data_IF_211448832231
#
_entry.id   IF_211448832231
#
_cell.length_a   1.000
_cell.length_b   1.000
_cell.length_c   1.000
_cell.angle_alpha   90.00
_cell.angle_beta   90.00
_cell.angle_gamma   90.00
#
_symmetry.space_group_name_H-M   'P 1'
#
loop_
_entity.id
_entity.type
_entity.pdbx_description
1 polymer ?
#
# COMPACT_ATOMS: atom_id res chain seq x y z
N UNK A 1 3.44 -1.76 -33.86
CA UNK A 1 3.41 -0.53 -33.69
C UNK A 1 2.08 0.07 -33.17
N UNK A 2 1.90 0.19 -31.63
CA UNK A 2 0.67 0.45 -31.26
C UNK A 2 0.33 1.97 -31.54
N UNK A 3 -1.62 1.85 -31.81
CA UNK A 3 -1.85 2.70 -32.43
C UNK A 3 -2.56 3.54 -31.19
N UNK A 4 -2.30 5.15 -31.71
CA UNK A 4 -2.52 6.01 -29.93
C UNK A 4 -4.34 6.23 -29.79
N UNK A 5 -4.65 5.65 -28.40
CA UNK A 5 -6.11 5.83 -28.15
C UNK A 5 -6.74 7.26 -28.28
N UNK A 6 -8.05 6.89 -28.88
CA UNK A 6 -8.67 7.78 -29.15
C UNK A 6 -8.95 8.38 -27.44
N UNK A 7 -9.55 9.71 -27.19
CA UNK A 7 -10.05 10.13 -26.44
C UNK A 7 -11.04 9.69 -25.20
N UNK A 8 -12.19 9.48 -26.16
CA UNK A 8 -12.79 8.27 -25.40
C UNK A 8 -12.54 6.28 -24.82
N UNK A 9 -11.93 6.05 -25.76
CA UNK A 9 -11.00 4.81 -25.04
C UNK A 9 -9.87 4.98 -24.12
N UNK A 10 -9.49 6.09 -24.03
CA UNK A 10 -8.44 7.10 -22.76
C UNK A 10 -9.17 6.62 -21.40
N UNK A 11 -10.72 7.44 -21.31
CA UNK A 11 -11.68 7.54 -20.46
C UNK A 11 -12.03 6.12 -19.96
N UNK A 12 -12.28 5.40 -21.02
CA UNK A 12 -12.53 4.39 -20.93
C UNK A 12 -11.70 3.27 -20.10
N UNK A 13 -10.95 3.35 -20.62
CA UNK A 13 -9.83 2.89 -19.72
C UNK A 13 -9.64 3.49 -18.62
N UNK A 14 -9.42 4.17 -18.33
CA UNK A 14 -9.18 5.33 -16.92
C UNK A 14 -9.82 4.56 -15.66
N UNK A 15 -11.49 4.51 -16.67
CA UNK A 15 -12.82 4.11 -15.72
C UNK A 15 -13.40 2.92 -15.46
N UNK A 16 -12.57 2.10 -16.28
CA UNK A 16 -12.10 0.70 -16.19
C UNK A 16 -11.61 0.31 -14.71
N UNK A 17 -10.23 0.84 -15.15
CA UNK A 17 -9.04 0.95 -13.65
C UNK A 17 -9.75 1.46 -12.37
N UNK A 18 -10.82 1.99 -12.45
CA UNK A 18 -11.01 3.14 -10.93
C UNK A 18 -10.86 4.06 -10.54
N UNK A 19 -9.95 4.59 -12.09
CA UNK A 19 -9.48 6.17 -11.74
C UNK A 19 -10.86 6.93 -10.97
N UNK A 20 -10.80 8.32 -10.39
CA UNK A 20 -10.95 9.37 -10.95
C UNK A 20 -11.10 10.44 -11.73
N UNK A 21 -12.28 10.33 -12.84
CA UNK A 21 -11.35 11.05 -14.16
C UNK A 21 -12.25 12.56 -14.10
N UNK A 22 -11.41 13.50 -14.69
CA UNK A 22 -12.08 14.35 -14.56
C UNK A 22 -11.69 15.41 -15.78
N UNK A 23 -12.50 15.51 -17.00
CA UNK A 23 -12.20 16.14 -18.45
C UNK A 23 -12.26 17.49 -17.89
N UNK A 24 -10.99 17.99 -18.42
CA UNK A 24 -10.89 19.24 -18.20
C UNK A 24 -11.96 19.72 -19.97
N UNK A 25 -12.60 21.03 -20.16
CA UNK A 25 -13.10 21.23 -20.87
C UNK A 25 -12.06 21.74 -22.11
N UNK A 26 -12.54 21.44 -23.45
CA UNK A 26 -11.44 21.08 -24.70
C UNK A 26 -10.43 20.05 -24.90
N UNK A 27 -9.94 19.68 -23.45
CA UNK A 27 -8.79 18.77 -23.85
C UNK A 27 -8.79 17.27 -25.16
N UNK A 28 -9.82 17.21 -25.29
CA UNK A 28 -10.32 16.34 -26.49
C UNK A 28 -9.40 16.60 -27.40
N UNK A 29 -9.34 17.69 -27.58
CA UNK A 29 -8.78 18.20 -28.57
C UNK A 29 -7.49 19.33 -29.02
N UNK A 30 -7.21 19.19 -27.33
CA UNK A 30 -5.76 20.23 -26.66
C UNK A 30 -4.68 19.44 -27.62
N UNK A 31 -3.99 19.44 -28.13
CA UNK A 31 -2.68 18.69 -28.61
C UNK A 31 -1.58 19.89 -29.13
N UNK A 32 -0.35 19.02 -29.45
CA UNK A 32 0.62 19.64 -30.43
C UNK A 32 0.69 18.55 -31.98
N UNK A 33 -0.21 17.92 -32.13
CA UNK A 33 -0.02 17.34 -33.66
C UNK A 33 0.61 18.02 -34.74
N UNK A 34 0.01 18.93 -34.85
CA UNK A 34 0.96 20.50 -35.92
C UNK A 34 2.04 20.56 -35.63
N UNK A 35 3.02 19.93 -34.45
CA UNK A 35 4.61 19.87 -34.39
C UNK A 35 5.20 18.42 -34.71
N UNK A 36 4.57 17.56 -34.72
CA UNK A 36 5.23 16.28 -35.37
C UNK A 36 4.01 15.33 -35.23
N UNK A 37 4.11 14.21 -36.11
CA UNK A 37 3.25 12.89 -35.97
C UNK A 37 3.61 12.71 -34.54
N UNK A 38 1.85 11.92 -33.64
CA UNK A 38 1.63 11.49 -32.71
C UNK A 38 1.61 9.89 -32.94
N UNK A 39 2.25 9.47 -32.44
CA UNK A 39 2.74 7.58 -32.21
C UNK A 39 3.42 7.19 -33.74
N UNK A 40 3.69 6.02 -33.69
CA UNK A 40 3.21 5.13 -32.67
C UNK A 40 3.86 5.31 -31.01
N UNK A 41 3.21 4.83 -29.91
CA UNK A 41 3.02 4.84 -28.71
C UNK A 41 3.55 3.81 -28.36
N UNK A 42 4.50 3.71 -27.07
CA UNK A 42 5.02 2.67 -26.47
C UNK A 42 5.00 2.74 -24.86
N UNK A 43 4.62 3.85 -24.63
CA UNK A 43 4.74 3.61 -23.24
C UNK A 43 4.26 5.00 -22.12
N UNK A 44 4.30 5.10 -20.83
CA UNK A 44 3.55 5.98 -19.80
C UNK A 44 5.28 6.61 -19.41
N UNK A 45 5.25 7.77 -19.41
CA UNK A 45 6.53 8.81 -18.56
C UNK A 45 5.83 9.75 -17.41
N UNK A 46 6.27 9.40 -16.25
CA UNK A 46 5.76 9.79 -15.21
C UNK A 46 6.40 10.87 -14.91
N UNK A 47 6.21 11.99 -14.74
CA UNK A 47 6.80 13.46 -14.05
C UNK A 47 6.24 13.90 -12.82
N UNK A 48 6.39 14.69 -12.01
CA UNK A 48 6.23 15.99 -11.33
C UNK A 48 6.26 17.23 -11.42
N UNK A 49 5.40 18.17 -11.07
CA UNK A 49 5.44 19.12 -11.56
C UNK A 49 6.03 20.65 -11.34
N UNK A 50 6.60 20.39 -10.34
CA UNK A 50 7.70 21.36 -9.38
C UNK A 50 6.69 22.34 -8.78
N UNK A 51 5.82 22.37 -8.54
CA UNK A 51 4.38 23.09 -8.03
C UNK A 51 4.30 22.96 -6.78
N UNK A 52 4.11 24.49 -6.13
CA UNK A 52 3.57 24.56 -4.54
C UNK A 52 2.20 24.67 -4.27
N UNK A 53 1.71 24.43 -3.32
CA UNK A 53 0.09 24.65 -3.11
C UNK A 53 -0.23 25.89 -3.33
N UNK A 54 -1.84 25.46 -3.82
CA UNK A 54 -2.59 27.26 -4.41
C UNK A 54 -2.05 27.52 -5.83
N UNK A 55 -0.83 26.24 -6.19
CA UNK A 55 -0.94 26.99 -7.99
C UNK A 55 -2.20 26.03 -8.75
N UNK A 56 -2.45 26.71 -9.64
CA UNK A 56 -3.72 25.92 -10.59
C UNK A 56 -2.71 25.31 -11.49
N UNK A 57 -2.15 24.35 -10.79
CA UNK A 57 -1.68 22.89 -12.10
C UNK A 57 -1.93 22.23 -13.27
N UNK A 58 -3.39 21.65 -12.89
CA UNK A 58 -4.00 21.55 -14.10
C UNK A 58 -3.91 22.35 -14.89
N UNK A 59 -4.61 23.84 -14.50
CA UNK A 59 -4.27 24.98 -15.98
C UNK A 59 -3.03 25.10 -16.67
N UNK A 60 -1.98 25.16 -15.73
CA UNK A 60 -0.83 25.21 -15.87
C UNK A 60 -0.29 24.17 -17.01
N UNK A 61 -0.64 22.55 -16.93
CA UNK A 61 -0.61 21.37 -17.87
C UNK A 61 -1.25 21.66 -18.90
N UNK A 62 -2.75 22.42 -19.08
CA UNK A 62 -3.38 22.61 -20.17
C UNK A 62 -2.79 23.56 -21.34
N UNK A 63 -2.70 25.18 -20.84
CA UNK A 63 -2.25 26.02 -21.35
C UNK A 63 -1.10 26.03 -21.54
N UNK A 64 0.11 25.48 -20.66
CA UNK A 64 1.29 25.93 -20.53
C UNK A 64 1.82 27.36 -20.13
N UNK A 65 2.87 27.67 -20.78
CA UNK A 65 3.36 28.92 -20.40
C UNK A 65 4.02 29.48 -21.15
N UNK A 66 4.63 30.67 -21.49
CA UNK A 66 4.80 31.26 -22.88
C UNK A 66 6.54 30.55 -23.31
N UNK A 67 7.40 29.90 -22.22
CA UNK A 67 8.61 29.82 -22.94
C UNK A 67 8.30 27.94 -23.06
N UNK A 68 6.64 27.28 -22.76
CA UNK A 68 6.61 26.27 -23.08
C UNK A 68 5.12 25.87 -23.33
N UNK A 69 4.06 26.27 -24.48
CA UNK A 69 2.91 26.02 -25.08
C UNK A 69 2.56 24.40 -24.32
N UNK A 70 1.47 24.51 -24.08
CA UNK A 70 0.52 23.03 -24.01
C UNK A 70 0.15 22.96 -24.78
N UNK A 71 -0.63 20.97 -24.44
CA UNK A 71 -0.29 20.83 -23.23
C UNK A 71 0.67 19.90 -23.11
N UNK A 72 0.90 20.09 -21.48
CA UNK A 72 2.64 19.85 -21.28
C UNK A 72 2.08 18.11 -20.71
N UNK A 73 1.20 17.43 -20.90
CA UNK A 73 1.31 16.37 -20.41
C UNK A 73 -0.23 15.43 -21.04
N UNK A 74 -0.48 14.45 -21.21
CA UNK A 74 -1.74 13.74 -21.68
C UNK A 74 -2.72 14.01 -20.45
N UNK A 75 -2.42 13.92 -19.03
CA UNK A 75 -3.55 14.52 -18.08
C UNK A 75 -2.38 15.46 -16.76
N UNK A 76 -2.91 15.82 -15.62
CA UNK A 76 -2.71 15.92 -14.60
C UNK A 76 -2.86 14.59 -13.12
N UNK A 77 -2.36 14.05 -12.27
CA UNK A 77 -2.77 13.54 -11.17
C UNK A 77 -2.84 14.63 -10.23
N UNK A 78 -3.18 15.34 -9.10
CA UNK A 78 -3.87 15.97 -8.27
C UNK A 78 -3.27 15.26 -6.86
N UNK A 79 -3.32 16.17 -6.20
CA UNK A 79 -2.30 15.66 -4.65
C UNK A 79 -3.62 14.48 -3.95
N UNK A 80 -5.17 14.82 -4.33
CA UNK A 80 -6.56 14.19 -3.84
C UNK A 80 -6.89 12.42 -4.41
N UNK A 81 -6.28 12.47 -5.55
CA UNK A 81 -5.67 11.71 -6.80
C UNK A 81 -6.99 11.76 -7.91
N UNK A 82 -6.91 12.60 -7.69
CA UNK A 82 -8.09 12.86 -9.13
C UNK A 82 -6.93 12.96 -10.86
N UNK A 83 -7.40 12.32 -11.57
CA UNK A 83 -6.90 12.05 -12.84
C UNK A 83 -7.63 13.16 -14.00
N UNK A 84 -7.05 14.64 -14.07
CA UNK A 84 -7.88 15.43 -14.92
C UNK A 84 -6.75 15.23 -16.14
N UNK A 85 -7.56 15.28 -17.35
CA UNK A 85 -7.42 14.79 -18.76
C UNK A 85 -7.36 16.37 -19.33
N UNK A 86 -5.96 16.72 -19.54
CA UNK A 86 -5.67 18.19 -20.09
C UNK A 86 -5.17 18.46 -21.71
N UNK A 87 -4.62 16.64 -22.38
CA UNK A 87 -4.40 16.47 -23.91
C UNK A 87 -5.06 15.03 -24.28
N UNK A 88 -4.93 15.13 -25.28
CA UNK A 88 -5.41 14.16 -26.17
C UNK A 88 -4.66 14.35 -27.79
N UNK A 89 -3.54 13.65 -27.73
CA UNK A 89 -2.45 13.38 -28.84
C UNK A 89 -0.68 13.89 -28.21
N UNK A 90 -0.49 14.67 -29.20
CA UNK A 90 1.30 15.03 -28.85
C UNK A 90 1.03 16.00 -28.17
N UNK A 91 1.86 15.94 -26.75
CA UNK A 91 1.86 16.48 -25.66
C UNK A 91 3.66 17.42 -25.71
N UNK A 92 3.61 18.62 -24.23
CA UNK A 92 4.97 19.11 -24.72
C UNK A 92 5.66 18.32 -22.87
N UNK A 93 5.86 17.01 -23.05
CA UNK A 93 6.60 16.72 -21.96
C UNK A 93 7.51 16.00 -21.67
N UNK A 94 7.91 14.86 -22.42
CA UNK A 94 9.00 14.09 -22.37
C UNK A 94 10.61 14.85 -23.01
N UNK A 95 10.09 15.80 -24.37
CA UNK A 95 11.07 16.36 -24.80
C UNK A 95 11.97 14.93 -25.61
N UNK A 96 13.29 15.63 -25.87
CA UNK A 96 14.21 14.82 -26.63
C UNK A 96 14.95 13.39 -25.70
N UNK A 97 15.16 12.95 -26.06
CA UNK A 97 16.17 11.40 -24.91
C UNK A 97 16.81 11.00 -25.81
N UNK A 98 16.95 9.62 -24.73
CA UNK A 98 17.78 8.23 -25.21
C UNK A 98 17.31 7.26 -25.93
N UNK A 99 17.92 7.07 -27.78
CA UNK A 99 17.27 5.95 -28.38
C UNK A 99 16.90 4.23 -27.58
N UNK A 100 18.23 4.54 -26.96
CA UNK A 100 18.63 2.91 -26.34
C UNK A 100 17.47 3.05 -25.31
N UNK A 101 17.09 3.95 -24.46
CA UNK A 101 15.97 3.72 -23.78
C UNK A 101 14.64 3.36 -24.06
N UNK A 102 14.35 4.45 -25.24
CA UNK A 102 13.17 4.05 -26.00
C UNK A 102 12.76 2.56 -26.84
N UNK A 103 14.25 2.25 -27.43
CA UNK A 103 14.27 0.68 -27.88
C UNK A 103 13.85 -0.54 -26.68
N UNK A 104 14.87 -0.48 -25.34
CA UNK A 104 14.33 -1.27 -24.33
C UNK A 104 13.31 -0.93 -23.61
N UNK A 105 12.15 0.27 -23.88
CA UNK A 105 10.72 0.24 -23.29
C UNK A 105 9.64 -0.59 -24.62
N UNK A 106 10.05 -0.46 -25.81
CA UNK A 106 9.28 -0.77 -26.96
C UNK A 106 9.46 -2.23 -26.46
N UNK A 107 10.59 -2.87 -26.64
CA UNK A 107 11.06 -4.28 -26.47
C UNK A 107 10.75 -4.63 -25.03
N UNK A 108 10.13 -4.08 -23.89
CA UNK A 108 9.76 -4.06 -22.48
C UNK A 108 11.38 -5.28 -22.07
N UNK A 109 12.35 -4.76 -22.62
CA UNK A 109 13.91 -5.82 -22.52
C UNK A 109 14.79 -5.43 -21.56
N UNK A 110 14.52 -4.25 -20.35
CA UNK A 110 15.19 -3.81 -19.22
C UNK A 110 15.26 -4.69 -18.26
N UNK A 111 15.86 -4.19 -17.22
CA UNK A 111 15.52 -5.30 -15.71
C UNK A 111 14.62 -4.09 -14.89
N UNK A 112 15.70 -3.85 -13.71
CA UNK A 112 14.85 -2.76 -13.20
C UNK A 112 14.99 -1.60 -13.45
N UNK A 113 15.89 -1.40 -13.89
CA UNK A 113 15.91 0.50 -14.40
C UNK A 113 16.59 -0.01 -16.09
N UNK A 114 15.94 1.36 -16.99
CA UNK A 114 16.27 1.36 -18.07
C UNK A 114 17.92 1.48 -18.78
N UNK A 115 18.49 1.71 -19.54
CA UNK A 115 19.50 2.08 -20.16
C UNK A 115 20.14 3.00 -19.77
N UNK A 116 21.55 3.49 -18.72
CA UNK A 116 21.69 4.44 -19.32
C UNK A 116 21.71 5.37 -19.85
N UNK A 117 21.26 6.95 -19.75
CA UNK A 117 20.58 8.08 -20.90
C UNK A 117 22.09 9.07 -20.98
N UNK A 118 22.11 9.26 -22.26
CA UNK A 118 23.72 10.12 -22.73
C UNK A 118 22.72 11.12 -23.85
N UNK A 119 21.98 10.76 -24.05
CA UNK A 119 21.23 11.99 -25.00
C UNK A 119 20.01 12.62 -24.19
N UNK A 120 19.60 13.88 -24.36
CA UNK A 120 18.94 14.97 -23.86
C UNK A 120 18.30 15.86 -24.75
N UNK A 121 17.14 16.80 -24.52
CA UNK A 121 16.83 17.87 -25.55
C UNK A 121 17.20 18.26 -26.14
N UNK A 122 17.49 18.23 -27.55
CA UNK A 122 18.79 18.97 -28.04
C UNK A 122 19.85 18.64 -28.63
N UNK A 123 20.33 17.37 -27.77
CA UNK A 123 21.12 16.40 -28.40
C UNK A 123 21.16 15.99 -29.73
N UNK A 124 22.40 15.92 -30.87
CA UNK A 124 22.33 15.53 -31.90
C UNK A 124 21.49 13.96 -32.29
N UNK A 125 21.47 12.88 -30.67
CA UNK A 125 21.54 11.49 -31.54
C UNK A 125 20.10 11.29 -30.84
N UNK A 126 19.21 12.45 -30.20
CA UNK A 126 18.20 12.48 -29.20
C UNK A 126 17.03 12.06 -30.19
N UNK A 127 15.71 11.65 -29.92
CA UNK A 127 14.81 11.17 -30.57
C UNK A 127 13.58 11.80 -29.65
N UNK A 128 12.41 11.76 -30.26
CA UNK A 128 11.39 12.88 -29.87
C UNK A 128 10.19 11.65 -28.69
N UNK A 129 10.97 12.14 -27.66
CA UNK A 129 9.72 11.04 -26.25
C UNK A 129 8.22 11.78 -26.64
N UNK A 130 7.98 13.06 -26.86
CA UNK A 130 6.98 13.81 -26.83
C UNK A 130 6.17 13.02 -27.87
N UNK A 131 6.38 12.69 -28.73
CA UNK A 131 5.49 11.49 -30.13
C UNK A 131 5.66 10.37 -29.57
N UNK A 132 6.15 9.74 -28.22
CA UNK A 132 6.36 8.34 -28.49
C UNK A 132 5.58 7.75 -26.76
N UNK A 133 5.47 8.69 -25.74
CA UNK A 133 4.78 8.20 -24.77
C UNK A 133 3.62 8.84 -24.39
N UNK A 134 2.60 8.63 -23.51
CA UNK A 134 1.78 9.10 -22.90
C UNK A 134 2.45 9.91 -21.39
N UNK A 135 1.92 11.24 -20.90
CA UNK A 135 2.59 11.56 -19.69
C UNK A 135 1.68 11.80 -18.70
N UNK A 136 2.32 11.74 -17.55
CA UNK A 136 1.21 11.89 -16.53
C UNK A 136 1.92 12.62 -15.56
N UNK A 137 1.42 14.01 -15.53
CA UNK A 137 1.85 15.25 -14.42
C UNK A 137 1.41 14.94 -13.37
N UNK A 138 2.28 14.96 -12.33
CA UNK A 138 1.70 14.11 -10.96
C UNK A 138 2.10 15.94 -10.07
N UNK A 139 0.68 16.13 -9.38
CA UNK A 139 1.12 17.50 -8.19
C UNK A 139 2.34 17.02 -7.21
N UNK A 140 3.58 17.94 -7.25
CA UNK A 140 4.70 17.34 -6.62
C UNK A 140 5.21 18.61 -6.28
N UNK A 141 6.10 19.00 -5.05
CA UNK A 141 7.11 20.27 -5.27
C UNK A 141 8.75 19.53 -5.98
N UNK A 142 8.83 18.38 -5.80
CA UNK A 142 9.76 17.96 -6.91
C UNK A 142 11.21 18.15 -5.87
N UNK A 143 11.07 18.38 -4.64
CA UNK A 143 12.21 18.53 -3.80
C UNK A 143 12.72 16.90 -3.00
N UNK A 144 11.70 16.29 -3.41
CA UNK A 144 12.14 14.81 -2.65
C UNK A 144 11.30 14.64 -1.03
N UNK A 145 10.74 15.72 -0.76
CA UNK A 145 10.56 15.95 0.65
C UNK A 145 8.75 16.12 0.55
N UNK A 146 8.39 16.61 -0.42
CA UNK A 146 6.76 16.26 -0.52
C UNK A 146 6.31 15.72 -0.70
N UNK A 147 5.35 15.11 -0.16
CA UNK A 147 5.18 13.56 0.27
C UNK A 147 4.10 13.23 -0.94
N UNK A 148 3.87 11.93 -1.45
CA UNK A 148 2.85 11.50 -2.42
C UNK A 148 1.32 10.84 -1.62
N UNK A 149 0.61 11.39 -1.97
CA UNK A 149 -0.51 11.36 -0.85
C UNK A 149 -0.66 9.37 -1.51
N UNK A 150 -1.06 8.59 -0.27
CA UNK A 150 -1.58 7.28 -1.19
C UNK A 150 -2.92 7.83 -1.87
N UNK A 151 -3.71 8.31 -2.15
CA UNK A 151 -4.53 8.46 -3.08
C UNK A 151 -4.10 8.74 -4.57
N UNK A 152 -3.35 9.80 -4.43
CA UNK A 152 -2.22 10.47 -5.66
C UNK A 152 -1.79 8.90 -5.91
N UNK A 153 -0.49 8.29 -5.21
CA UNK A 153 -0.16 7.33 -6.06
C UNK A 153 -0.66 6.08 -6.00
N UNK A 154 -2.07 6.06 -5.32
CA UNK A 154 -2.65 4.33 -6.28
C UNK A 154 -3.19 5.25 -7.55
N UNK A 155 -3.64 6.58 -7.84
CA UNK A 155 -4.20 7.05 -9.11
C UNK A 155 -3.33 6.95 -10.04
N UNK A 156 -1.73 7.19 -9.39
CA UNK A 156 -0.77 6.85 -10.65
C UNK A 156 -0.37 6.14 -10.89
N UNK A 157 -1.14 4.32 -10.01
CA UNK A 157 -0.73 3.11 -10.16
C UNK A 157 -1.80 2.97 -11.71
N UNK A 158 -3.31 3.41 -11.14
CA UNK A 158 -4.05 2.57 -11.86
C UNK A 158 -4.25 3.50 -13.00
N UNK A 159 -4.07 4.60 -13.46
CA UNK A 159 -3.48 5.33 -14.51
C UNK A 159 -2.53 4.74 -15.25
N UNK A 160 -1.87 4.13 -15.18
CA UNK A 160 -0.65 3.84 -16.03
C UNK A 160 -1.26 1.96 -16.03
N UNK A 161 -1.59 1.59 -15.16
CA UNK A 161 -1.64 0.26 -15.32
C UNK A 161 -3.21 0.28 -16.24
N UNK A 162 -3.76 1.05 -16.25
CA UNK A 162 -5.27 1.46 -17.61
C UNK A 162 -4.84 1.44 -18.92
N UNK A 163 -3.79 2.39 -19.23
CA UNK A 163 -2.72 2.73 -20.78
C UNK A 163 -2.42 1.48 -20.75
N UNK A 164 -1.35 0.80 -20.38
CA UNK A 164 -0.64 -0.29 -20.38
C UNK A 164 -1.83 -1.69 -20.60
N UNK A 165 -2.64 -1.53 -20.20
CA UNK A 165 -3.79 -2.79 -20.16
C UNK A 165 -4.69 -2.16 -21.48
N UNK A 166 -4.33 -1.52 -21.99
CA UNK A 166 -5.01 -1.02 -23.43
C UNK A 166 -4.34 -0.97 -24.42
N UNK A 167 -3.04 -1.37 -23.89
CA UNK A 167 -2.24 -1.27 -25.37
C UNK A 167 -1.83 -3.03 -25.47
N UNK A 168 -1.92 -3.44 -24.27
CA UNK A 168 -1.62 -5.05 -23.84
C UNK A 168 -0.04 -4.88 -23.78
N UNK A 169 0.29 -3.68 -23.12
CA UNK A 169 1.95 -3.42 -22.26
C UNK A 169 1.79 -4.20 -20.82
N UNK A 170 3.52 -4.71 -20.37
CA UNK A 170 3.44 -4.99 -18.94
C UNK A 170 4.11 -3.27 -18.57
N UNK A 171 4.37 -3.60 -17.15
CA UNK A 171 5.04 -2.62 -16.42
C UNK A 171 6.14 -1.74 -17.14
N UNK A 172 6.89 -2.77 -17.61
CA UNK A 172 8.14 -1.68 -18.44
C UNK A 172 8.20 -1.09 -19.52
N UNK A 173 6.71 -0.81 -19.53
CA UNK A 173 6.05 0.54 -20.24
C UNK A 173 6.08 1.59 -19.79
N UNK A 174 5.99 1.65 -18.02
CA UNK A 174 6.33 2.77 -17.39
C UNK A 174 7.37 3.08 -16.66
N UNK A 175 8.29 4.36 -16.98
CA UNK A 175 9.56 5.09 -16.61
C UNK A 175 8.90 6.02 -15.88
N UNK A 176 10.03 6.93 -15.16
CA UNK A 176 10.24 8.18 -14.81
C UNK A 176 10.85 9.09 -15.91
N UNK A 177 10.94 10.24 -15.89
CA UNK A 177 11.53 11.56 -16.74
C UNK A 177 13.10 11.49 -16.52
N UNK A 178 13.38 11.12 -15.21
CA UNK A 178 14.67 10.95 -15.07
C UNK A 178 15.55 9.47 -15.32
N UNK A 179 14.61 8.68 -16.30
CA UNK A 179 15.05 7.41 -16.87
C UNK A 179 14.91 7.34 -18.12
N UNK A 180 14.40 8.66 -18.47
CA UNK A 180 14.41 9.09 -20.58
C UNK A 180 15.26 9.81 -20.70
N UNK A 181 16.26 10.91 -19.59
CA UNK A 181 16.73 11.68 -20.02
C UNK A 181 17.89 11.91 -18.71
N UNK A 182 18.94 11.95 -18.54
CA UNK A 182 19.88 12.35 -17.44
C UNK A 182 19.53 13.90 -16.98
N UNK A 183 19.14 14.81 -17.95
CA UNK A 183 18.82 16.11 -17.44
C UNK A 183 17.59 16.11 -16.64
N UNK A 184 16.51 15.29 -16.23
CA UNK A 184 15.91 15.25 -15.81
C UNK A 184 16.33 14.49 -14.19
N UNK A 185 15.35 15.13 -13.13
CA UNK A 185 15.46 14.43 -12.12
C UNK A 185 13.57 13.81 -11.19
N UNK A 186 12.96 14.40 -12.42
CA UNK A 186 11.34 13.96 -12.06
C UNK A 186 11.71 12.58 -12.18
N UNK A 187 10.35 11.56 -12.02
CA UNK A 187 9.68 11.89 -10.39
C UNK A 187 10.81 11.68 -9.47
N UNK A 188 10.79 12.38 -8.04
CA UNK A 188 11.40 12.15 -6.91
C UNK A 188 10.23 11.65 -5.81
N UNK A 189 10.75 11.55 -4.96
CA UNK A 189 10.56 10.59 -3.66
C UNK A 189 10.14 9.34 -3.36
N UNK A 190 9.78 8.45 -4.72
CA UNK A 190 9.36 7.35 -4.35
C UNK A 190 10.62 6.31 -5.99
N UNK A 191 10.94 5.45 -5.98
CA UNK A 191 11.52 4.55 -6.66
C UNK A 191 10.37 3.57 -7.65
N UNK A 192 10.81 4.09 -9.22
CA UNK A 192 10.46 3.80 -10.24
C UNK A 192 10.37 1.95 -10.31
N UNK A 193 10.99 1.32 -9.84
CA UNK A 193 10.82 -0.05 -9.63
C UNK A 193 9.98 -0.62 -9.05
N UNK A 194 9.73 -0.10 -7.49
CA UNK A 194 8.55 0.09 -6.64
C UNK A 194 7.47 0.12 -7.50
N UNK A 195 7.35 1.65 -8.32
CA UNK A 195 6.45 1.80 -9.19
C UNK A 195 5.67 0.90 -10.15
N UNK A 196 6.64 0.32 -11.08
CA UNK A 196 6.37 -0.89 -11.48
C UNK A 196 6.03 -2.38 -11.28
N UNK A 197 6.45 -2.79 -9.72
CA UNK A 197 5.79 -3.58 -8.83
C UNK A 197 4.30 -3.21 -8.99
N UNK A 198 4.40 -2.56 -8.62
CA UNK A 198 2.46 -1.88 -8.05
C UNK A 198 1.45 -1.74 -9.53
N UNK A 199 2.05 -1.63 -10.35
CA UNK A 199 1.44 -1.46 -11.66
C UNK A 199 1.28 -3.02 -12.52
N UNK A 200 2.61 -3.72 -12.38
CA UNK A 200 2.56 -5.47 -12.24
C UNK A 200 1.72 -5.56 -11.63
N UNK A 201 1.07 -5.37 -10.40
CA UNK A 201 -0.09 -6.47 -9.68
C UNK A 201 -0.78 -5.94 -10.02
N UNK A 202 -1.33 -4.25 -10.08
CA UNK A 202 -2.78 -3.75 -10.72
C UNK A 202 -2.68 -4.90 -12.24
N UNK A 203 -1.88 -5.16 -13.03
CA UNK A 203 -2.28 -5.69 -14.44
C UNK A 203 -2.47 -6.48 -14.12
N UNK A 204 -2.01 -7.91 -12.94
CA UNK A 204 -2.53 -9.02 -12.67
C UNK A 204 -3.72 -9.31 -12.07
N UNK A 205 -4.36 -8.19 -11.45
CA UNK A 205 -6.00 -8.09 -11.16
C UNK A 205 -6.57 -7.59 -12.14
N UNK A 206 -7.97 -8.05 -12.78
CA UNK A 206 -8.79 -7.40 -13.34
C UNK A 206 -9.20 -5.96 -13.49
N UNK A 207 -9.35 -5.44 -14.27
CA UNK A 207 -8.84 -4.14 -14.41
C UNK A 207 -10.29 -3.71 -12.76
N UNK A 208 -9.57 -2.84 -12.31
CA UNK A 208 -10.43 -1.81 -11.33
C UNK A 208 -10.38 -2.46 -9.98
N UNK A 209 -9.77 -3.84 -10.00
CA UNK A 209 -9.70 -4.83 -8.88
C UNK A 209 -8.82 -4.65 -7.66
N UNK A 210 -7.67 -4.05 -8.50
CA UNK A 210 -6.23 -3.28 -7.23
C UNK A 210 -6.70 -2.50 -6.66
N UNK A 211 -6.31 -2.39 -5.50
CA UNK A 211 -6.55 -1.79 -4.18
C UNK A 211 -5.15 -0.50 -3.68
N UNK A 212 -3.79 -1.65 -4.10
CA UNK A 212 -2.72 -1.59 -3.43
C UNK A 212 -2.03 -2.48 -2.95
N UNK A 213 -0.49 -2.79 -2.69
CA UNK A 213 0.20 -3.77 -1.34
C UNK A 213 -0.35 -2.95 0.47
N UNK A 214 -0.59 -4.84 1.60
CA UNK A 214 -1.57 -4.23 2.24
C UNK A 214 -1.15 -3.96 3.50
N UNK A 215 -1.61 -3.65 4.97
CA UNK A 215 -2.80 -4.07 5.11
C UNK A 215 -3.53 -2.99 6.47
N UNK A 216 -5.25 -3.10 6.35
CA UNK A 216 -5.80 -2.72 7.75
C UNK A 216 -5.36 -4.28 8.47
N UNK A 217 -4.87 -3.87 9.64
CA UNK A 217 -4.91 -4.88 10.51
C UNK A 217 -5.87 -6.01 10.71
N UNK A 218 -5.39 -7.32 10.70
CA UNK A 218 -6.27 -8.25 10.80
C UNK A 218 -6.97 -8.47 12.32
N UNK A 219 -7.96 -8.60 12.40
CA UNK A 219 -9.64 -8.69 13.62
C UNK A 219 -9.33 -10.03 14.13
N UNK A 220 -8.45 -10.09 15.55
CA UNK A 220 -9.28 -11.78 16.25
C UNK A 220 -9.85 -10.65 17.39
N UNK A 221 -10.80 -11.73 17.41
CA UNK A 221 -11.63 -12.05 18.72
C UNK A 221 -12.26 -12.89 19.33
N UNK A 222 -11.61 -14.15 20.70
CA UNK A 222 -11.62 -14.97 21.13
C UNK A 222 -12.47 -14.96 22.33
N UNK A 223 -13.17 -16.45 23.04
CA UNK A 223 -13.52 -16.11 24.11
C UNK A 223 -13.57 -17.54 24.75
N UNK A 224 -13.71 -17.42 26.18
CA UNK A 224 -14.07 -18.74 27.06
C UNK A 224 -15.69 -18.55 27.17
N UNK A 225 -16.23 -19.47 26.93
CA UNK A 225 -17.90 -19.05 27.22
C UNK A 225 -17.89 -20.54 28.13
N UNK A 226 -17.30 -21.28 28.43
CA UNK A 226 -17.85 -21.85 29.53
C UNK A 226 -16.48 -21.77 31.07
N UNK A 227 -17.05 -21.78 32.24
CA UNK A 227 -16.46 -21.26 33.28
C UNK A 227 -15.65 -22.21 33.57
N UNK A 228 -14.02 -22.46 34.25
CA UNK A 228 -13.38 -23.17 34.06
C UNK A 228 -12.76 -22.91 35.59
N UNK A 229 -12.53 -23.81 36.19
CA UNK A 229 -11.27 -23.91 37.73
C UNK A 229 -9.96 -23.82 37.27
N UNK A 230 -9.36 -22.68 37.87
CA UNK A 230 -7.75 -22.33 37.85
C UNK A 230 -7.37 -23.17 39.15
N UNK A 231 -6.34 -24.06 39.19
CA UNK A 231 -6.00 -24.74 39.96
C UNK A 231 -5.12 -23.78 41.04
N UNK A 232 -4.48 -23.88 42.05
CA UNK A 232 -3.04 -23.27 42.63
C UNK A 232 -1.73 -23.84 42.20
N UNK A 233 -0.82 -22.75 42.04
CA UNK A 233 0.80 -23.00 41.78
C UNK A 233 1.35 -23.51 40.99
N UNK A 234 0.02 -23.19 39.27
CA UNK A 234 1.03 -23.69 37.80
C UNK A 234 0.77 -22.53 36.77
N UNK A 235 1.21 -22.67 36.66
CA UNK A 235 0.82 -21.33 35.19
C UNK A 235 -0.07 -21.99 34.23
N UNK A 236 -0.92 -21.99 33.87
CA UNK A 236 -2.07 -22.99 32.82
C UNK A 236 -2.15 -21.61 32.06
N UNK A 237 -2.81 -22.30 30.31
CA UNK A 237 -2.96 -21.17 29.36
C UNK A 237 -4.21 -21.10 29.14
N UNK A 238 -5.23 -19.95 28.89
CA UNK A 238 -6.36 -19.76 28.23
C UNK A 238 -6.63 -20.81 27.42
N UNK A 239 -7.22 -21.27 27.04
CA UNK A 239 -7.74 -22.15 26.32
C UNK A 239 -8.88 -21.50 25.50
N UNK A 240 -8.90 -20.61 24.72
CA UNK A 240 -10.03 -19.72 24.22
C UNK A 240 -10.96 -20.86 23.35
N UNK A 241 -12.29 -21.09 24.00
CA UNK A 241 -13.50 -21.96 23.66
C UNK A 241 -14.31 -21.57 22.69
N UNK A 242 -14.41 -20.41 22.43
CA UNK A 242 -15.31 -19.94 21.38
C UNK A 242 -14.32 -18.69 20.59
N UNK A 243 -14.79 -18.43 19.59
CA UNK A 243 -13.91 -18.06 18.25
C UNK A 243 -15.09 -17.34 17.68
N UNK A 244 -15.17 -15.59 18.16
CA UNK A 244 -15.94 -15.00 17.28
C UNK A 244 -15.84 -14.08 16.31
N UNK A 245 -14.33 -14.32 16.38
CA UNK A 245 -14.04 -13.53 14.90
C UNK A 245 -11.94 -14.32 14.62
N UNK A 246 -11.61 -14.99 13.80
CA UNK A 246 -9.88 -15.00 13.77
C UNK A 246 -9.75 -14.70 12.08
N UNK A 247 -9.59 -13.24 11.46
CA UNK A 247 -9.28 -13.00 10.07
C UNK A 247 -7.62 -13.51 10.04
N UNK A 248 -7.30 -13.70 10.86
CA UNK A 248 -5.94 -14.26 10.79
C UNK A 248 -5.63 -15.99 10.54
N UNK A 249 -6.48 -16.75 11.23
CA UNK A 249 -6.11 -17.98 11.00
C UNK A 249 -5.59 -18.67 11.84
N UNK A 250 -4.87 -18.59 12.76
CA UNK A 250 -3.75 -18.59 14.10
C UNK A 250 -4.46 -20.14 14.56
N UNK A 251 -6.15 -19.46 15.31
CA UNK A 251 -6.10 -19.99 16.27
C UNK A 251 -6.80 -21.50 15.80
N UNK A 252 -6.43 -21.82 16.92
CA UNK A 252 -7.19 -23.53 16.47
C UNK A 252 -8.14 -24.19 17.12
N UNK A 253 -9.63 -24.55 16.70
CA UNK A 253 -10.48 -25.00 17.81
C UNK A 253 -10.18 -25.14 19.30
N UNK A 254 -10.56 -24.34 20.16
CA UNK A 254 -10.44 -24.41 21.46
C UNK A 254 -8.70 -24.28 22.26
N UNK A 255 -7.74 -23.79 21.33
CA UNK A 255 -6.74 -24.01 21.72
C UNK A 255 -6.35 -22.66 22.36
N UNK A 256 -4.70 -22.68 22.70
CA UNK A 256 -4.76 -21.37 23.67
C UNK A 256 -3.77 -20.47 23.22
N UNK A 257 -3.26 -20.20 21.68
CA UNK A 257 -2.90 -19.76 20.57
C UNK A 257 -3.82 -18.71 20.06
N UNK A 258 -3.21 -17.36 19.89
CA UNK A 258 -4.35 -16.15 19.82
C UNK A 258 -3.20 -15.69 18.52
N UNK A 259 -2.18 -15.82 18.22
CA UNK A 259 -1.56 -14.90 17.03
C UNK A 259 -0.02 -16.02 16.75
N UNK A 260 0.06 -16.23 15.72
CA UNK A 260 1.62 -17.00 15.24
C UNK A 260 2.14 -15.84 13.86
N UNK A 261 3.18 -15.84 14.77
CA UNK A 261 4.63 -14.83 13.54
C UNK A 261 5.39 -15.65 12.54
N UNK A 262 5.63 -14.40 12.08
CA UNK A 262 5.94 -13.14 12.27
C UNK A 262 4.68 -12.44 11.93
N UNK A 263 4.88 -11.17 13.32
CA UNK A 263 3.70 -10.84 13.08
C UNK A 263 3.65 -9.50 14.81
N UNK A 264 2.87 -8.32 14.27
CA UNK A 264 2.57 -7.33 15.40
C UNK A 264 1.40 -7.19 15.34
N UNK A 265 1.27 -7.10 17.09
CA UNK A 265 -0.25 -6.96 17.76
C UNK A 265 -0.36 -6.09 18.80
N UNK A 266 -1.59 -5.42 18.81
CA UNK A 266 -2.13 -4.80 19.50
C UNK A 266 -3.57 -5.15 19.92
N UNK A 267 -4.27 -5.09 20.88
CA UNK A 267 -5.09 -5.25 21.60
C UNK A 267 -5.08 -5.54 23.62
N UNK A 268 -6.44 -6.22 23.79
CA UNK A 268 -6.63 -6.52 25.32
C UNK A 268 -7.11 -8.51 25.38
N UNK A 269 -7.03 -8.46 26.39
CA UNK A 269 -7.45 -9.86 27.50
C UNK A 269 -8.26 -8.88 28.34
N UNK A 270 -9.54 -9.02 28.46
CA UNK A 270 -10.76 -8.62 29.39
C UNK A 270 -11.04 -10.07 30.31
N UNK A 271 -10.57 -10.36 31.54
CA UNK A 271 -10.79 -11.27 32.79
C UNK A 271 -11.76 -11.01 33.92
N UNK A 272 -12.69 -12.51 34.23
CA UNK A 272 -13.85 -12.13 35.07
C UNK A 272 -13.44 -13.42 35.96
N UNK A 273 -12.81 -12.94 37.24
CA UNK A 273 -12.23 -14.44 38.32
C UNK A 273 -13.29 -14.34 39.24
N UNK A 274 -14.24 -14.86 39.70
CA UNK A 274 -14.80 -15.44 40.94
C UNK A 274 -14.33 -16.38 41.56
N UNK A 275 -14.73 -16.30 42.92
CA UNK A 275 -14.08 -17.13 43.92
C UNK A 275 -12.13 -16.66 44.75
N UNK A 276 -11.50 -15.88 43.55
CA UNK A 276 -10.30 -15.17 44.06
C UNK A 276 -10.49 -14.10 45.71
N UNK A 277 -9.84 -14.82 46.71
CA UNK A 277 -9.87 -14.05 47.83
C UNK A 277 -9.78 -12.36 47.93
N UNK A 278 -9.87 -11.72 48.81
CA UNK A 278 -9.69 -10.68 48.63
C UNK A 278 -8.09 -10.55 48.68
N UNK A 279 -7.38 -9.17 48.30
CA UNK A 279 -5.90 -9.81 48.46
C UNK A 279 -5.03 -10.72 47.87
N UNK A 280 -5.82 -11.81 47.84
CA UNK A 280 -4.85 -12.87 46.66
C UNK A 280 -4.54 -12.11 45.46
N UNK A 281 -3.64 -13.29 44.70
CA UNK A 281 -3.35 -12.80 43.36
C UNK A 281 -3.41 -14.40 42.44
N UNK A 282 -3.64 -13.45 41.22
CA UNK A 282 -3.56 -13.88 40.05
C UNK A 282 -2.69 -13.22 38.92
N UNK A 283 -1.61 -13.95 39.07
CA UNK A 283 -0.86 -13.42 37.66
C UNK A 283 -1.01 -14.05 36.63
N UNK A 284 -1.27 -12.93 35.19
CA UNK A 284 -0.78 -13.24 34.56
C UNK A 284 0.63 -12.86 33.07
N UNK A 285 0.21 -13.90 32.16
CA UNK A 285 1.48 -12.61 31.47
C UNK A 285 1.40 -13.68 29.79
N UNK A 286 2.09 -13.08 28.57
CA UNK A 286 2.56 -13.24 27.64
C UNK A 286 3.36 -14.54 27.47
N UNK A 287 3.19 -15.53 26.79
CA UNK A 287 4.35 -16.63 26.70
C UNK A 287 4.56 -17.16 25.30
N UNK A 288 5.78 -16.80 24.77
CA UNK A 288 6.01 -17.51 22.97
C UNK A 288 6.59 -19.03 22.94
N UNK A 289 5.89 -19.54 22.24
CA UNK A 289 6.08 -21.33 22.25
C UNK A 289 6.55 -21.20 20.33
N UNK A 290 7.11 -22.28 20.22
CA UNK A 290 7.46 -22.79 19.24
C UNK A 290 6.85 -24.32 19.05
N UNK A 291 5.59 -24.89 18.09
CA UNK A 291 4.57 -25.74 18.28
C UNK A 291 4.64 -26.01 20.21
N UNK A 292 4.84 -26.67 20.63
CA UNK A 292 4.46 -27.00 21.97
C UNK A 292 5.73 -26.67 23.22
N UNK A 293 6.61 -26.69 22.23
CA UNK A 293 7.97 -26.07 23.63
C UNK A 293 8.30 -24.36 24.13
N UNK A 294 7.78 -24.50 25.00
CA UNK A 294 8.05 -23.09 25.53
C UNK A 294 9.14 -22.36 25.29
N UNK A 295 9.21 -21.07 25.05
CA UNK A 295 10.56 -20.21 24.63
C UNK A 295 10.93 -18.96 25.21
N UNK A 296 10.06 -17.94 25.69
CA UNK A 296 9.91 -16.82 26.42
C UNK A 296 8.52 -16.31 27.14
N UNK A 297 9.15 -15.59 28.24
CA UNK A 297 7.91 -15.13 28.91
C UNK A 297 8.20 -13.88 28.55
N UNK A 298 6.87 -12.72 28.88
CA UNK A 298 6.79 -11.64 28.64
C UNK A 298 6.52 -11.32 30.43
N UNK A 299 6.41 -9.80 30.70
CA UNK A 299 6.21 -9.33 31.79
C UNK A 299 5.18 -10.10 32.64
N UNK A 300 4.60 -9.49 33.76
CA UNK A 300 3.63 -10.27 34.79
C UNK A 300 2.83 -8.91 34.69
N UNK A 301 1.67 -9.25 34.64
CA UNK A 301 0.47 -8.64 35.05
C UNK A 301 0.06 -9.05 36.42
N UNK A 302 -0.13 -8.28 37.24
CA UNK A 302 -1.01 -8.84 39.03
C UNK A 302 -2.14 -8.91 39.14
N UNK A 303 -2.97 -9.12 39.25
CA UNK A 303 -4.69 -8.90 39.30
C UNK A 303 -4.90 -9.61 41.08
N UNK A 304 -5.53 -8.50 41.57
CA UNK A 304 -5.64 -8.90 42.74
C UNK A 304 -7.12 -8.50 43.26
N UNK A 305 -7.71 -10.10 44.21
CA UNK A 305 -9.03 -10.21 44.43
C UNK A 305 -9.77 -9.07 44.83
N UNK A 306 -11.15 -9.25 44.67
CA UNK A 306 -12.06 -7.93 45.03
C UNK A 306 -13.12 -9.05 46.19
N UNK A 307 -13.71 -8.37 46.91
CA UNK A 307 -15.58 -9.11 47.42
C UNK A 307 -15.98 -8.89 46.70
N UNK A 308 -16.76 -9.83 45.57
CA UNK A 308 -17.74 -9.47 44.70
C UNK A 308 -17.43 -10.49 43.62
N UNK A 309 -16.34 -10.14 43.05
CA UNK A 309 -15.70 -10.90 41.87
C UNK A 309 -14.70 -9.75 41.19
N UNK A 310 -13.86 -10.55 40.64
CA UNK A 310 -12.53 -9.72 40.34
C UNK A 310 -12.53 -9.32 38.66
N UNK A 311 -12.39 -8.22 38.45
CA UNK A 311 -12.22 -7.96 36.79
C UNK A 311 -11.03 -7.07 36.18
N UNK A 312 -10.39 -7.80 35.34
CA UNK A 312 -8.68 -6.65 34.69
C UNK A 312 -9.36 -6.68 33.47
N UNK A 313 -8.25 -6.18 33.20
CA UNK A 313 -7.90 -5.78 31.32
C UNK A 313 -6.59 -5.74 31.02
N UNK A 314 -6.32 -6.73 30.29
CA UNK A 314 -4.54 -7.03 30.22
C UNK A 314 -4.28 -6.75 28.79
N UNK A 315 -3.55 -5.44 28.54
CA UNK A 315 -2.73 -4.89 27.06
C UNK A 315 -2.46 -5.97 26.25
N UNK A 316 -2.46 -6.54 25.54
CA UNK A 316 -1.53 -7.22 24.70
C UNK A 316 -0.97 -6.76 23.74
N UNK A 317 0.72 -6.14 23.82
CA UNK A 317 0.95 -5.75 23.02
C UNK A 317 2.37 -5.86 22.53
N UNK A 318 3.01 -7.07 21.41
CA UNK A 318 4.06 -7.22 21.18
C UNK A 318 4.52 -7.52 19.46
N UNK A 319 5.37 -7.99 19.48
CA UNK A 319 6.06 -8.31 18.14
C UNK A 319 6.28 -10.00 18.24
N UNK A 320 5.59 -10.57 17.56
CA UNK A 320 6.18 -12.45 16.95
C UNK A 320 7.22 -12.61 16.00
N UNK A 321 8.01 -13.46 16.44
CA UNK A 321 9.41 -14.04 15.67
C UNK A 321 8.57 -14.92 14.92
N UNK A 322 9.06 -15.14 13.54
CA UNK A 322 8.60 -16.29 12.88
C UNK A 322 8.70 -17.51 13.35
N UNK A 323 7.59 -18.81 12.99
CA UNK A 323 7.47 -20.07 13.75
C UNK A 323 7.83 -19.46 15.17
N UNK A 324 7.13 -18.54 15.99
CA UNK A 324 6.65 -18.78 17.29
C UNK A 324 5.06 -18.37 16.99
N UNK A 325 4.54 -18.83 18.33
CA UNK A 325 2.72 -17.98 18.65
C UNK A 325 3.25 -17.99 19.79
N UNK A 326 1.75 -17.46 20.10
CA UNK A 326 1.52 -16.28 21.56
C UNK A 326 0.36 -16.97 22.46
N UNK A 327 0.67 -17.29 23.38
CA UNK A 327 -0.66 -17.74 24.47
C UNK A 327 -0.50 -16.76 25.48
N UNK A 328 -1.52 -16.52 26.28
CA UNK A 328 -2.02 -15.63 27.49
C UNK A 328 -1.75 -16.60 28.69
N UNK A 329 -0.82 -16.62 29.35
CA UNK A 329 -1.07 -17.55 30.52
C UNK A 329 -1.40 -16.77 32.04
N UNK A 330 -2.15 -17.58 32.78
CA UNK A 330 -2.37 -17.48 34.53
C UNK A 330 -1.34 -18.32 35.36
N UNK A 331 -1.28 -17.72 36.08
CA UNK A 331 -1.03 -18.43 37.61
C UNK A 331 -1.98 -17.95 39.10
N UNK A 332 -2.45 -18.56 39.58
CA UNK A 332 -3.35 -18.55 40.89
C UNK A 332 -2.26 -18.99 42.19
N UNK A 333 -2.11 -17.60 42.50
CA UNK A 333 -0.98 -17.91 43.60
C UNK A 333 -2.00 -17.89 45.00
N UNK A 334 -3.77 -17.92 45.20
CA UNK A 334 -4.20 -18.09 45.84
C UNK A 334 -3.91 -19.56 46.57
N UNK A 335 -4.18 -20.06 47.65
CA UNK A 335 -4.02 -21.42 48.35
C UNK A 335 -5.49 -22.23 47.96
N UNK A 336 -6.35 -21.18 47.32
CA UNK A 336 -8.04 -22.32 47.07
C UNK A 336 -8.31 -22.24 45.11
N UNK A 337 -8.86 -23.09 44.42
CA UNK A 337 -9.08 -23.14 43.36
C UNK A 337 -9.68 -21.79 42.81
N UNK A 338 -9.67 -21.16 42.04
CA UNK A 338 -10.75 -20.00 41.39
C UNK A 338 -11.18 -20.64 40.15
N UNK A 339 -12.28 -19.42 39.42
CA UNK A 339 -13.42 -19.79 38.98
C UNK A 339 -12.96 -18.62 37.84
N UNK A 340 -12.16 -19.16 36.44
CA UNK A 340 -12.34 -18.07 35.43
C UNK A 340 -13.63 -18.12 34.90
N UNK A 341 -14.22 -17.09 34.95
CA UNK A 341 -15.46 -17.30 34.86
C UNK A 341 -16.04 -16.51 33.04
N UNK A 342 -15.23 -15.79 32.83
CA UNK A 342 -15.00 -15.16 31.31
C UNK A 342 -13.56 -14.74 31.12
N UNK A 343 -12.87 -14.98 29.41
CA UNK A 343 -12.04 -14.45 28.98
C UNK A 343 -12.58 -13.90 27.88
N UNK A 344 -12.07 -12.69 27.79
CA UNK A 344 -12.37 -12.20 26.47
C UNK A 344 -11.09 -11.59 25.61
N UNK A 345 -10.79 -11.59 24.21
CA UNK A 345 -9.27 -11.38 23.69
C UNK A 345 -9.76 -10.51 22.38
N UNK A 346 -9.53 -9.70 22.04
CA UNK A 346 -9.96 -8.80 21.09
C UNK A 346 -7.86 -8.11 21.03
N UNK A 347 -7.84 -8.42 20.04
CA UNK A 347 -6.38 -8.17 19.29
C UNK A 347 -6.30 -7.78 17.62
N UNK A 348 -5.72 -6.41 17.28
CA UNK A 348 -5.38 -6.13 15.66
C UNK A 348 -4.06 -7.04 15.73
N UNK A 349 -3.68 -7.32 14.47
CA UNK A 349 -2.85 -8.45 14.44
C UNK A 349 -2.24 -7.74 12.61
N UNK A 350 -1.10 -7.08 12.61
CA UNK A 350 -0.55 -6.92 11.09
C UNK A 350 0.43 -8.25 10.99
N UNK A 351 0.16 -8.97 10.00
CA UNK A 351 1.16 -9.89 9.59
C UNK A 351 2.63 -9.38 8.64
N UNK A 352 3.86 -9.80 8.94
CA UNK A 352 5.00 -9.23 9.05
C UNK A 352 5.19 -10.27 7.50
N UNK A 353 5.65 -9.75 6.34
CA UNK A 353 6.24 -10.95 5.43
C UNK A 353 7.43 -10.99 5.47
#
# INVERSE_FOLDING_TARGET
MATPLTAARLVAALKAEGCAVHEVAGWRTNNRNHKGPWGPVHGVVIHHTVTGPGTNVVGLIFNGHSALPGPLATGCITKDGVVHLTGNGRANHAGGGDGDVLNAVIGESYGTYPPPTHEHDGSAGAVDGNARFYGWECENKGDGKDPWPPAQYLAMVKATAAICRAHGWGPKSAIGHLEWSDWKVDPRGFDMAGFRRDVADALAHPAGRWEGEDPMPQYVNLGVTARYQLAPGAWDSVEFTAEWTDETGDHATGGSVFARGPARFSGTLGLHIDGLPAGAVVQARMSEYQGDQHRADHPIHEIVGTGGGTFAVLPLTKRIASGRSMRVRLLNQAAVPVTVASAVLTVLVWKET
#
